data_IF_483662506776
#
_entry.id   IF_483662506776
#
_cell.length_a   1.000
_cell.length_b   1.000
_cell.length_c   1.000
_cell.angle_alpha   90.00
_cell.angle_beta   90.00
_cell.angle_gamma   90.00
#
_symmetry.space_group_name_H-M   'P 1'
#
loop_
_entity.id
_entity.type
_entity.pdbx_description
1 polymer ?
#
# COMPACT_ATOMS: atom_id res chain seq x y z
N UNK A 1 8.43 -1.07 -1.77
CA UNK A 1 7.67 -2.08 -2.39
C UNK A 1 6.83 -3.24 -1.25
N UNK A 2 5.77 -2.31 -0.79
CA UNK A 2 4.48 -1.84 -0.95
C UNK A 2 4.09 -2.62 -2.34
N UNK A 3 3.15 -2.02 -2.97
CA UNK A 3 2.61 -2.73 -4.39
C UNK A 3 3.09 -2.36 -5.38
N UNK A 4 4.34 -1.26 -5.47
CA UNK A 4 5.49 -1.16 -6.35
C UNK A 4 6.43 -2.15 -6.50
N UNK A 5 5.65 -3.40 -6.13
CA UNK A 5 6.72 -4.67 -6.56
C UNK A 5 5.13 -5.06 -7.52
N UNK A 6 4.92 -4.30 -8.71
CA UNK A 6 4.87 -4.62 -9.53
C UNK A 6 6.28 -6.05 -10.40
N UNK A 7 6.17 -7.11 -9.42
CA UNK A 7 7.28 -7.88 -10.07
C UNK A 7 7.99 -8.12 -11.44
N UNK A 8 8.89 -8.01 -11.99
CA UNK A 8 9.69 -7.90 -13.16
C UNK A 8 9.03 -7.65 -14.48
N UNK A 9 7.83 -8.37 -14.31
CA UNK A 9 7.19 -8.09 -15.59
C UNK A 9 5.62 -7.29 -15.31
N UNK A 10 5.17 -6.79 -14.09
CA UNK A 10 3.89 -6.84 -14.41
C UNK A 10 3.88 -5.00 -14.45
N UNK A 11 4.40 -4.55 -14.73
CA UNK A 11 4.37 -2.73 -15.28
C UNK A 11 3.49 -2.37 -14.36
N UNK A 12 3.56 -0.29 -14.58
CA UNK A 12 2.44 0.15 -14.06
C UNK A 12 1.22 -0.03 -14.38
N UNK A 13 0.17 -0.12 -13.31
CA UNK A 13 -1.51 0.05 -13.79
C UNK A 13 -1.74 0.45 -15.17
N UNK A 14 -2.32 0.07 -16.12
CA UNK A 14 -2.89 0.40 -17.39
C UNK A 14 -1.63 1.37 -18.10
N UNK A 15 -0.20 0.81 -18.03
CA UNK A 15 0.62 1.70 -18.65
C UNK A 15 1.37 3.10 -17.88
N UNK A 16 0.60 3.60 -17.06
CA UNK A 16 0.90 4.90 -15.87
C UNK A 16 1.51 4.45 -14.73
N UNK A 17 2.63 4.44 -14.55
CA UNK A 17 3.23 4.78 -13.28
C UNK A 17 2.64 5.67 -11.93
N UNK A 18 1.66 6.73 -12.52
CA UNK A 18 0.98 7.86 -11.70
C UNK A 18 -0.21 7.01 -10.62
N UNK A 19 -0.79 5.66 -11.73
CA UNK A 19 -1.51 5.21 -11.09
C UNK A 19 -1.14 4.12 -10.30
N UNK A 20 -0.13 3.53 -10.09
CA UNK A 20 0.60 2.79 -9.04
C UNK A 20 0.58 2.91 -7.92
N UNK A 21 -0.07 2.07 -7.00
CA UNK A 21 -0.34 2.59 -5.60
C UNK A 21 1.20 1.81 -4.80
N UNK A 22 1.59 2.02 -3.99
CA UNK A 22 2.56 1.60 -3.18
C UNK A 22 2.19 0.96 -2.13
N UNK A 23 2.77 1.36 -0.96
CA UNK A 23 2.46 0.98 0.35
C UNK A 23 1.19 1.81 1.61
N UNK A 24 0.35 1.11 1.98
CA UNK A 24 -0.55 1.38 2.91
C UNK A 24 -0.26 1.31 4.72
N UNK A 25 -0.12 2.15 5.55
CA UNK A 25 0.28 2.58 6.68
C UNK A 25 -0.73 2.84 7.61
N UNK A 26 -0.65 2.25 8.48
CA UNK A 26 -1.93 2.38 9.58
C UNK A 26 -1.34 2.32 10.76
N UNK A 27 -1.36 3.37 11.38
CA UNK A 27 -0.71 3.23 13.03
C UNK A 27 -1.23 4.31 13.73
N UNK A 28 -1.25 4.33 15.01
CA UNK A 28 -1.55 5.76 15.78
C UNK A 28 -0.85 6.88 16.07
N UNK A 29 -0.66 8.00 15.76
CA UNK A 29 0.31 9.00 16.11
C UNK A 29 1.01 9.08 17.16
N UNK A 30 2.49 9.21 17.10
CA UNK A 30 3.25 8.89 17.94
C UNK A 30 3.21 10.54 19.08
N UNK A 31 2.99 9.86 20.43
CA UNK A 31 3.03 10.56 21.73
C UNK A 31 1.33 10.94 21.62
N UNK A 32 0.54 10.33 20.74
CA UNK A 32 -1.12 10.55 21.08
C UNK A 32 -1.58 9.26 20.41
N UNK A 33 -2.05 8.46 21.39
CA UNK A 33 -2.87 7.33 20.92
C UNK A 33 -4.52 7.48 20.71
N UNK A 34 -4.91 8.58 21.08
CA UNK A 34 -5.85 9.07 20.41
C UNK A 34 -6.59 9.53 19.19
N UNK A 35 -5.28 9.34 18.45
CA UNK A 35 -5.16 9.94 17.33
C UNK A 35 -4.72 8.63 15.95
N UNK A 36 -5.03 8.39 14.27
CA UNK A 36 -4.96 7.59 13.66
C UNK A 36 -3.76 8.23 12.23
N UNK A 37 -3.10 7.34 12.29
CA UNK A 37 -2.61 8.13 11.15
C UNK A 37 -2.70 7.26 9.72
N UNK A 38 -3.21 7.54 8.94
CA UNK A 38 -3.30 6.35 7.53
C UNK A 38 -2.74 7.30 6.21
N UNK A 39 -1.43 6.46 5.99
CA UNK A 39 -0.65 6.93 4.62
C UNK A 39 -0.80 5.86 3.90
N UNK A 40 -1.76 6.40 2.34
CA UNK A 40 -1.60 5.83 1.12
C UNK A 40 -0.61 6.40 0.16
N UNK A 41 0.65 5.22 -0.08
CA UNK A 41 1.77 5.77 -1.26
C UNK A 41 0.89 5.81 -2.53
N UNK A 42 1.37 6.33 -3.43
CA UNK A 42 1.31 5.79 -5.29
C UNK A 42 3.04 6.76 -5.65
N UNK A 43 2.78 5.87 -6.90
CA UNK A 43 3.66 6.66 -8.29
C UNK A 43 5.28 6.56 -7.61
N UNK A 44 6.17 5.66 -7.63
CA UNK A 44 7.90 5.08 -7.36
C UNK A 44 8.37 6.59 -7.81
N UNK A 45 8.13 7.56 -8.61
CA UNK A 45 8.86 8.49 -9.56
C UNK A 45 8.49 9.48 -8.54
N UNK A 46 7.72 9.77 -7.64
CA UNK A 46 7.26 10.83 -6.93
C UNK A 46 7.55 12.17 -7.34
N UNK A 47 6.84 11.98 -8.65
CA UNK A 47 6.25 13.24 -9.04
C UNK A 47 4.76 13.11 -9.32
N UNK A 48 3.91 14.27 -10.26
CA UNK A 48 2.76 14.56 -10.08
C UNK A 48 1.77 13.09 -10.36
N UNK A 49 0.60 13.47 -9.88
CA UNK A 49 -0.57 12.06 -9.91
C UNK A 49 -1.49 12.30 -10.96
N UNK A 50 -2.21 11.75 -11.40
CA UNK A 50 -2.69 11.59 -12.61
C UNK A 50 -4.03 12.59 -12.46
N UNK A 51 -4.51 13.56 -13.24
CA UNK A 51 -5.52 14.28 -12.88
C UNK A 51 -6.95 13.81 -12.92
N UNK A 52 -7.24 13.04 -13.84
CA UNK A 52 -8.44 12.35 -13.88
C UNK A 52 -8.48 11.04 -13.14
N UNK A 53 -7.71 10.21 -11.88
CA UNK A 53 -7.89 9.64 -11.27
C UNK A 53 -8.14 9.90 -9.70
N UNK A 54 -9.17 8.98 -9.00
CA UNK A 54 -9.33 9.34 -7.42
C UNK A 54 -8.33 8.02 -6.76
N UNK A 55 -7.73 8.34 -6.05
CA UNK A 55 -6.61 7.90 -4.98
C UNK A 55 -7.27 7.61 -3.49
N UNK A 56 -8.16 6.53 -3.02
CA UNK A 56 -9.04 6.16 -2.05
C UNK A 56 -8.33 5.73 -0.89
N UNK A 57 -8.01 5.97 0.27
CA UNK A 57 -8.80 4.38 1.67
C UNK A 57 -9.72 5.01 1.58
N UNK A 58 -9.91 3.31 1.49
CA UNK A 58 -11.03 2.64 2.47
C UNK A 58 -11.41 2.17 3.54
N UNK A 59 -12.15 2.36 4.45
CA UNK A 59 -12.24 2.19 5.38
C UNK A 59 -13.36 1.32 5.97
N UNK A 60 -13.53 -0.03 6.27
CA UNK A 60 -14.61 -0.85 7.19
C UNK A 60 -14.67 -0.76 8.96
N UNK A 61 -15.60 -0.40 9.22
CA UNK A 61 -15.48 -0.30 10.89
C UNK A 61 -16.24 -1.46 11.68
N UNK A 62 -16.81 -1.81 10.93
CA UNK A 62 -17.89 -2.54 11.68
C UNK A 62 -17.83 -4.23 10.91
N UNK A 63 -16.74 -4.89 9.97
CA UNK A 63 -16.62 -5.90 9.56
C UNK A 63 -17.50 -6.39 8.53
N UNK A 64 -18.08 -5.77 7.70
CA UNK A 64 -19.09 -6.41 6.66
C UNK A 64 -17.93 -6.20 5.39
N UNK A 65 -17.00 -5.82 4.95
CA UNK A 65 -15.87 -5.18 4.10
C UNK A 65 -16.61 -4.40 3.29
N UNK A 66 -17.34 -3.46 3.61
CA UNK A 66 -18.37 -2.27 2.72
C UNK A 66 -17.44 -1.25 2.76
N UNK A 67 -17.26 0.00 2.46
CA UNK A 67 -16.50 1.25 3.12
C UNK A 67 -17.73 1.71 3.61
N UNK A 68 -17.31 2.15 4.71
CA UNK A 68 -18.33 2.98 5.85
C UNK A 68 -17.31 3.74 5.98
N UNK A 69 -16.26 4.48 6.22
CA UNK A 69 -15.65 5.98 5.59
C UNK A 69 -14.25 5.72 4.40
N UNK A 70 -14.64 6.81 3.35
CA UNK A 70 -14.07 7.15 2.58
C UNK A 70 -12.91 8.10 2.64
N UNK A 71 -11.65 8.50 2.09
CA UNK A 71 -11.31 9.58 1.96
C UNK A 71 -10.10 9.78 0.58
N UNK A 72 -11.08 10.35 -0.17
CA UNK A 72 -10.86 10.56 -1.94
C UNK A 72 -9.71 11.81 -2.02
N UNK A 73 -8.30 11.39 -2.76
CA UNK A 73 -7.69 12.14 -3.10
C UNK A 73 -7.81 12.26 -4.63
N UNK A 74 -8.35 13.95 -4.84
CA UNK A 74 -8.24 14.20 -6.79
C UNK A 74 -7.17 15.31 -6.94
N UNK A 75 -6.78 15.59 -7.34
CA UNK A 75 -5.43 16.06 -8.26
C UNK A 75 -6.05 16.89 -9.37
N UNK A 76 -4.97 18.18 -9.37
CA UNK A 76 -5.17 19.02 -10.83
C UNK A 76 -4.31 18.55 -11.95
N UNK A 77 -4.24 19.10 -12.82
CA UNK A 77 -3.69 18.73 -14.04
C UNK A 77 -2.03 19.61 -13.52
N UNK A 78 -1.11 19.06 -13.30
CA UNK A 78 -0.10 19.63 -13.45
C UNK A 78 0.45 21.00 -14.31
N UNK A 79 1.21 21.76 -13.80
CA UNK A 79 1.17 23.05 -14.18
C UNK A 79 2.65 22.99 -15.11
N UNK A 80 2.84 23.91 -15.88
CA UNK A 80 4.49 23.37 -17.35
C UNK A 80 5.62 24.10 -16.18
N UNK A 81 5.43 24.28 -14.50
CA UNK A 81 6.11 24.46 -13.69
C UNK A 81 6.42 23.23 -12.83
N UNK A 82 5.82 22.18 -12.85
CA UNK A 82 5.92 21.00 -12.49
C UNK A 82 4.61 21.03 -10.76
N UNK A 83 4.16 22.35 -10.65
CA UNK A 83 3.16 22.52 -9.37
C UNK A 83 2.02 21.58 -10.00
N UNK A 84 1.30 20.93 -8.63
CA UNK A 84 0.18 20.37 -8.72
C UNK A 84 -0.76 21.03 -7.61
N UNK A 85 -1.80 20.62 -7.46
CA UNK A 85 -3.05 21.05 -6.33
C UNK A 85 -3.37 19.60 -6.55
N UNK A 86 -3.88 19.88 -4.85
CA UNK A 86 -5.46 18.22 -4.52
C UNK A 86 -6.44 18.90 -3.67
N UNK A 87 -7.53 17.81 -4.08
CA UNK A 87 -8.45 18.34 -3.00
C UNK A 87 -8.81 16.88 -2.46
N UNK A 88 -9.27 17.01 -0.99
CA UNK A 88 -9.55 15.69 -0.32
C UNK A 88 -10.86 15.61 -0.06
N UNK A 89 -11.76 14.43 0.05
CA UNK A 89 -13.23 14.59 0.59
C UNK A 89 -12.86 13.22 1.21
N UNK A 90 -14.15 13.76 2.03
CA UNK A 90 -14.09 12.45 3.64
C UNK A 90 -15.71 12.43 3.14
N UNK A 91 -16.01 10.88 2.82
CA UNK A 91 -17.28 10.25 3.30
C UNK A 91 -17.58 9.65 4.21
N UNK A 92 -19.10 9.09 4.61
CA UNK A 92 -19.17 8.29 5.39
C UNK A 92 -20.84 7.69 5.15
N UNK A 93 -21.13 6.25 6.06
CA UNK A 93 -22.21 5.97 5.35
C UNK A 93 -22.06 5.15 3.88
N UNK A 94 -23.72 5.23 3.20
CA UNK A 94 -23.81 5.12 1.81
C UNK A 94 -22.75 5.61 0.94
N UNK A 95 -22.47 7.13 1.43
CA UNK A 95 -22.27 7.43 0.48
C UNK A 95 -19.99 7.42 -0.08
N UNK A 96 -19.91 6.79 1.32
CA UNK A 96 -18.78 6.16 1.44
C UNK A 96 -18.50 4.72 0.69
N UNK A 97 -19.31 4.34 -0.16
CA UNK A 97 -19.35 3.37 -1.00
C UNK A 97 -19.20 3.69 -2.49
N UNK A 98 -19.49 4.79 -2.88
CA UNK A 98 -19.37 5.41 -4.42
C UNK A 98 -18.19 5.58 -4.67
N UNK A 99 -17.47 5.00 -6.17
CA UNK A 99 -16.14 5.10 -6.37
C UNK A 99 -15.31 6.67 -6.56
N UNK A 100 -16.85 7.50 -6.66
CA UNK A 100 -16.04 9.41 -6.82
C UNK A 100 -16.01 9.61 -5.91
N UNK A 101 -15.32 10.78 -5.85
CA UNK A 101 -14.66 11.20 -4.95
C UNK A 101 -16.13 12.23 -3.95
N UNK A 102 -16.67 11.91 -3.49
CA UNK A 102 -18.01 12.63 -2.58
C UNK A 102 -17.56 13.05 -0.97
N UNK A 103 -18.67 13.40 -0.61
CA UNK A 103 -18.82 14.08 0.67
C UNK A 103 -18.30 15.12 1.03
N UNK A 104 -17.80 15.49 2.27
CA UNK A 104 -17.24 16.84 2.34
C UNK A 104 -15.92 16.81 1.81
N UNK A 105 -15.92 17.83 1.22
CA UNK A 105 -14.66 18.36 1.09
C UNK A 105 -13.88 18.84 2.14
N UNK A 106 -12.70 18.48 2.97
CA UNK A 106 -11.94 18.51 3.38
C UNK A 106 -10.95 19.75 3.39
N UNK A 107 -10.21 19.44 2.22
CA UNK A 107 -9.13 19.88 1.50
C UNK A 107 -9.43 20.52 -0.04
N UNK A 108 -9.50 21.59 -0.01
CA UNK A 108 -9.67 22.24 -1.51
C UNK A 108 -8.47 23.37 -1.75
N UNK A 109 -8.29 22.56 -3.47
CA UNK A 109 -7.12 22.86 -3.82
C UNK A 109 -5.42 23.17 -2.89
N UNK A 110 -5.02 22.66 -2.30
CA UNK A 110 -4.05 22.56 -1.89
C UNK A 110 -2.83 22.65 -2.74
N UNK A 111 -1.58 23.15 -2.16
CA UNK A 111 -0.53 22.55 -3.02
C UNK A 111 0.19 21.74 -2.69
N UNK A 112 0.43 20.52 -3.87
CA UNK A 112 1.38 19.58 -3.42
C UNK A 112 2.44 19.86 -3.23
N UNK A 113 3.41 19.10 -2.29
CA UNK A 113 5.07 19.26 -1.53
C UNK A 113 5.95 18.59 -2.26
N UNK A 114 6.30 19.24 -3.24
CA UNK A 114 7.29 17.87 -4.07
C UNK A 114 8.71 18.29 -3.55
N UNK A 115 8.91 19.65 -2.49
CA UNK A 115 9.80 19.62 -1.63
C UNK A 115 9.96 19.23 -0.46
N UNK A 116 11.75 19.26 0.41
CA UNK A 116 11.55 19.11 1.28
C UNK A 116 10.50 18.85 2.60
N UNK A 117 10.41 20.19 2.52
CA UNK A 117 8.93 20.90 3.25
C UNK A 117 7.40 20.17 3.09
N UNK A 118 7.14 19.29 3.94
CA UNK A 118 5.70 19.35 3.72
C UNK A 118 4.77 20.17 4.25
N UNK A 119 3.47 20.50 3.21
CA UNK A 119 2.85 22.02 3.43
C UNK A 119 1.97 20.70 4.45
N UNK A 120 1.27 20.95 4.75
CA UNK A 120 0.44 20.32 6.19
C UNK A 120 -0.97 21.14 5.70
N UNK A 121 -1.86 20.52 5.91
CA UNK A 121 -3.70 21.55 5.39
C UNK A 121 -3.87 21.06 6.74
N UNK A 122 -4.67 22.00 7.58
CA UNK A 122 -5.66 21.42 8.98
C UNK A 122 -7.00 22.18 8.58
N UNK A 123 -8.15 21.25 8.85
CA UNK A 123 -9.21 21.16 8.35
C UNK A 123 -9.88 20.69 10.02
N UNK A 124 -10.14 21.64 10.94
CA UNK A 124 -11.05 21.20 12.51
C UNK A 124 -9.62 20.49 12.97
N UNK A 125 -9.93 18.97 12.86
CA UNK A 125 -9.12 18.36 14.22
C UNK A 125 -8.19 17.09 12.79
N UNK A 126 -8.36 17.21 11.90
CA UNK A 126 -7.41 16.50 10.36
C UNK A 126 -6.28 17.57 10.09
N UNK A 127 -5.54 16.66 9.91
CA UNK A 127 -3.99 16.89 9.37
C UNK A 127 -3.83 16.25 8.28
N UNK A 128 -3.94 16.92 6.93
CA UNK A 128 -3.79 16.29 5.94
C UNK A 128 -2.44 17.15 4.57
N UNK A 129 -1.28 16.02 4.40
CA UNK A 129 -0.33 16.38 3.72
C UNK A 129 -0.63 15.56 2.19
N UNK A 130 -0.09 16.09 1.23
CA UNK A 130 0.17 15.20 -0.05
C UNK A 130 1.30 15.59 -1.01
N UNK A 131 2.33 14.87 -1.11
CA UNK A 131 3.70 15.45 -2.25
C UNK A 131 4.71 14.27 -1.76
N UNK A 132 5.67 14.41 -2.04
CA UNK A 132 6.71 13.54 -2.35
C UNK A 132 8.00 13.24 -1.40
N UNK A 133 7.60 12.09 -0.84
CA UNK A 133 8.83 11.56 0.66
C UNK A 133 9.82 10.77 0.56
N UNK A 134 10.43 10.65 0.84
CA UNK A 134 11.33 9.63 0.99
C UNK A 134 10.98 8.03 1.64
N UNK A 135 10.81 6.68 0.20
CA UNK A 135 10.25 6.04 0.54
C UNK A 135 10.58 5.07 1.76
N UNK A 136 10.17 5.25 2.76
CA UNK A 136 10.19 4.22 3.92
C UNK A 136 10.31 2.71 3.69
N UNK A 137 9.95 2.24 2.79
CA UNK A 137 9.66 0.82 2.46
C UNK A 137 10.92 0.30 2.15
N UNK A 138 11.92 -0.70 2.50
CA UNK A 138 12.94 -1.09 2.35
C UNK A 138 12.92 -2.70 1.87
N UNK A 139 14.11 -3.09 0.94
CA UNK A 139 13.88 -4.41 0.81
C UNK A 139 15.43 -5.18 -0.16
N UNK A 140 15.34 -6.11 -0.33
CA UNK A 140 16.89 -6.40 -0.94
C UNK A 140 16.06 -7.16 -2.15
N UNK A 141 15.71 -6.35 -3.64
CA UNK A 141 15.43 -6.86 -5.26
C UNK A 141 16.46 -7.52 -5.70
N UNK A 142 17.64 -8.01 -5.53
CA UNK A 142 18.58 -8.52 -5.95
C UNK A 142 18.11 -9.66 -4.95
N UNK A 143 18.47 -9.83 -4.02
CA UNK A 143 18.21 -11.03 -3.01
C UNK A 143 17.02 -11.97 -3.49
N UNK A 144 15.46 -11.19 -3.70
CA UNK A 144 14.69 -11.86 -4.27
C UNK A 144 14.36 -12.44 -5.19
N UNK A 145 15.04 -11.57 -6.57
CA UNK A 145 15.98 -12.14 -7.89
C UNK A 145 16.53 -13.46 -7.45
N UNK A 146 17.62 -13.58 -6.63
CA UNK A 146 18.30 -14.53 -6.29
C UNK A 146 17.44 -15.78 -5.41
N UNK A 147 16.39 -15.38 -5.18
CA UNK A 147 15.68 -16.20 -4.58
C UNK A 147 14.90 -17.00 -5.01
N UNK A 148 13.73 -16.35 -5.89
CA UNK A 148 12.84 -16.51 -6.81
C UNK A 148 13.62 -16.93 -8.27
N UNK A 149 12.92 -17.63 -9.10
CA UNK A 149 12.79 -17.86 -10.66
C UNK A 149 11.83 -16.70 -11.07
N UNK A 150 12.55 -15.93 -11.54
CA UNK A 150 11.50 -14.47 -12.23
C UNK A 150 11.71 -14.63 -13.53
N UNK A 151 11.83 -16.02 -14.13
CA UNK A 151 11.96 -16.21 -15.72
C UNK A 151 10.45 -16.48 -16.49
N UNK A 152 10.31 -16.08 -17.25
CA UNK A 152 8.77 -15.85 -18.31
C UNK A 152 7.87 -15.04 -17.75
N UNK A 153 6.64 -15.76 -17.72
CA UNK A 153 5.36 -15.12 -17.19
C UNK A 153 5.26 -16.10 -15.51
N UNK A 154 6.09 -15.97 -14.94
CA UNK A 154 6.16 -16.77 -13.82
C UNK A 154 6.35 -15.89 -12.90
N UNK A 155 5.56 -15.13 -11.78
CA UNK A 155 5.80 -14.20 -10.80
C UNK A 155 6.42 -15.41 -9.57
N UNK A 156 7.52 -15.25 -8.78
CA UNK A 156 8.09 -16.15 -7.21
C UNK A 156 7.87 -17.36 -6.98
N UNK A 157 7.53 -18.32 -8.22
CA UNK A 157 7.59 -20.13 -8.27
C UNK A 157 9.10 -20.44 -7.65
N UNK A 158 9.00 -21.47 -7.11
CA UNK A 158 10.21 -22.74 -6.94
C UNK A 158 11.58 -21.64 -6.27
N UNK A 159 10.89 -21.39 -5.05
CA UNK A 159 12.99 -20.71 -4.58
C UNK A 159 14.04 -21.65 -4.66
N UNK A 160 14.71 -21.31 -4.80
CA UNK A 160 16.22 -21.92 -4.66
C UNK A 160 16.39 -21.94 -3.26
N UNK A 161 16.23 -22.46 -2.37
CA UNK A 161 16.46 -23.04 -1.15
C UNK A 161 17.50 -23.98 -1.10
N UNK A 162 18.73 -23.20 -0.48
CA UNK A 162 20.03 -24.11 -0.76
C UNK A 162 20.98 -23.34 0.63
N UNK A 163 22.16 -23.84 0.99
CA UNK A 163 22.79 -23.42 1.62
C UNK A 163 23.73 -22.23 1.70
N UNK A 164 23.55 -21.64 0.31
CA UNK A 164 23.89 -20.28 0.18
C UNK A 164 22.68 -19.03 0.22
N UNK A 165 22.39 -17.67 1.40
CA UNK A 165 21.89 -16.90 0.98
C UNK A 165 21.40 -16.35 -0.14
N UNK A 166 20.17 -16.28 -0.29
CA UNK A 166 19.96 -15.42 -1.61
C UNK A 166 20.46 -14.06 -1.42
N UNK A 167 20.15 -13.54 0.10
CA UNK A 167 20.16 -11.64 0.05
C UNK A 167 21.53 -11.37 -0.12
N UNK A 168 21.57 -9.90 -1.14
CA UNK A 168 22.97 -9.21 -1.02
C UNK A 168 23.07 -8.04 0.22
N UNK A 169 22.22 -7.78 1.01
CA UNK A 169 22.12 -7.04 2.04
C UNK A 169 22.10 -5.56 1.79
N UNK A 170 21.98 -5.52 0.80
CA UNK A 170 21.73 -3.93 -0.04
C UNK A 170 20.26 -3.74 0.24
N UNK A 171 19.84 -3.14 0.33
CA UNK A 171 18.71 -1.77 0.33
C UNK A 171 18.43 -1.34 -1.07
N UNK A 172 17.32 -1.87 -1.84
CA UNK A 172 16.93 -1.34 -2.98
C UNK A 172 16.69 0.17 -2.85
N UNK A 173 15.92 -0.09 -1.85
CA UNK A 173 14.97 1.97 -1.85
C UNK A 173 15.84 2.72 -1.00
N UNK A 174 16.89 2.82 -0.32
CA UNK A 174 17.66 3.87 0.57
C UNK A 174 17.50 4.85 0.16
N UNK A 175 17.31 5.17 -1.48
CA UNK A 175 17.39 6.57 -1.51
C UNK A 175 16.27 7.00 -2.71
N UNK A 176 15.13 6.01 -2.48
CA UNK A 176 14.18 5.66 -3.68
C UNK A 176 13.00 7.00 -2.79
N UNK A 177 12.19 7.30 -3.92
CA UNK A 177 11.42 8.54 -2.87
C UNK A 177 9.93 8.40 -3.14
N UNK A 178 8.60 8.57 -3.12
CA UNK A 178 7.29 7.84 -2.92
C UNK A 178 6.46 9.16 -3.21
N UNK A 179 5.21 8.90 -3.84
CA UNK A 179 4.09 9.98 -3.80
C UNK A 179 3.38 9.62 -2.95
N UNK A 180 3.35 10.57 -1.28
CA UNK A 180 2.59 10.32 -0.26
C UNK A 180 1.26 11.12 0.37
N UNK A 181 -0.02 10.09 0.11
CA UNK A 181 -1.11 11.14 0.56
C UNK A 181 -0.97 10.21 2.27
N UNK A 182 -1.01 11.58 3.02
CA UNK A 182 -1.54 11.24 4.47
C UNK A 182 -2.54 12.11 5.01
N UNK A 183 -3.44 11.25 6.34
CA UNK A 183 -4.01 12.00 6.91
C UNK A 183 -4.19 11.47 8.49
N UNK A 184 -3.98 12.01 9.37
CA UNK A 184 -3.95 11.79 10.70
C UNK A 184 -5.28 12.68 11.79
N UNK A 185 -6.27 12.08 12.39
CA UNK A 185 -7.52 12.63 12.48
C UNK A 185 -8.04 11.83 13.88
N UNK A 186 -8.81 11.81 14.67
CA UNK A 186 -9.44 11.67 15.77
C UNK A 186 -9.78 10.03 15.58
N UNK A 187 -9.13 9.28 16.07
CA UNK A 187 -9.67 7.52 16.27
C UNK A 187 -10.96 7.66 15.80
N UNK A 188 -11.65 8.22 17.04
CA UNK A 188 -13.25 8.35 17.21
C UNK A 188 -14.09 8.52 16.24
N UNK A 189 -13.64 9.58 15.24
CA UNK A 189 -13.91 10.19 13.78
C UNK A 189 -14.32 8.34 13.01
N UNK A 190 -13.43 7.73 12.85
CA UNK A 190 -13.50 6.34 12.52
C UNK A 190 -14.44 5.33 13.05
N UNK A 191 -14.53 5.91 14.05
CA UNK A 191 -15.47 4.41 14.72
C UNK A 191 -15.81 2.86 14.60
N UNK A 192 -14.27 2.71 15.09
CA UNK A 192 -14.00 1.47 15.08
C UNK A 192 -14.48 0.58 15.94
N UNK A 193 -15.53 -0.40 15.95
CA UNK A 193 -16.07 -1.56 16.83
C UNK A 193 -14.97 -2.54 17.23
N UNK A 194 -14.22 -2.94 16.70
CA UNK A 194 -12.69 -3.60 17.44
C UNK A 194 -11.48 -3.26 16.74
N UNK A 195 -11.78 -3.27 15.18
CA UNK A 195 -10.05 -3.09 14.35
C UNK A 195 -11.09 -2.23 13.38
N UNK A 196 -10.24 -1.69 12.23
CA UNK A 196 -10.41 -1.32 11.44
C UNK A 196 -9.75 -2.01 9.98
N UNK A 197 -10.21 -1.70 9.36
CA UNK A 197 -9.66 -2.94 7.55
C UNK A 197 -9.96 -1.81 6.68
N UNK A 198 -8.44 -1.61 6.52
CA UNK A 198 -8.25 -0.66 5.60
C UNK A 198 -7.70 -1.23 4.11
N UNK A 199 -8.22 -0.49 2.78
CA UNK A 199 -7.60 -0.82 1.61
C UNK A 199 -7.62 0.65 0.81
N UNK A 200 -6.37 0.67 -0.33
CA UNK A 200 -6.25 1.88 -0.67
C UNK A 200 -7.10 0.88 -2.04
N UNK A 201 -7.35 2.11 -3.00
CA UNK A 201 -8.11 2.01 -4.51
C UNK A 201 -7.25 3.18 -5.22
N UNK A 202 -7.31 2.87 -6.42
CA UNK A 202 -6.68 4.06 -7.44
C UNK A 202 -8.03 3.51 -8.53
N UNK A 203 -9.26 4.73 -9.04
CA UNK A 203 -9.36 3.91 -9.80
C UNK A 203 -9.38 5.98 -10.97
N UNK A 204 -9.35 5.32 -12.44
CA UNK A 204 -9.17 6.53 -13.45
C UNK A 204 -10.45 6.62 -14.84
N UNK A 205 -10.54 8.02 -14.37
CA UNK A 205 -12.34 7.86 -15.81
C UNK A 205 -11.59 7.85 -17.16
N UNK A 206 -12.52 6.55 -17.38
CA UNK A 206 -12.42 6.49 -19.00
C UNK A 206 -13.32 6.25 -19.52
N UNK A 207 -13.34 6.85 -20.48
CA UNK A 207 -14.84 6.92 -21.52
C UNK A 207 -16.42 7.14 -20.30
N UNK A 208 -16.16 8.20 -19.96
CA UNK A 208 -17.31 8.58 -18.37
C UNK A 208 -17.65 7.85 -17.41
N UNK A 209 -16.56 6.65 -16.76
CA UNK A 209 -16.87 6.01 -15.89
C UNK A 209 -15.30 5.48 -14.94
N UNK A 210 -15.35 5.77 -14.12
CA UNK A 210 -14.06 5.46 -13.00
C UNK A 210 -13.46 3.78 -13.36
N UNK A 211 -12.85 3.38 -13.94
CA UNK A 211 -12.23 2.04 -13.84
C UNK A 211 -11.11 1.75 -12.91
N UNK A 212 -11.52 0.85 -11.75
CA UNK A 212 -10.18 0.63 -11.37
C UNK A 212 -9.11 -0.04 -11.58
N UNK A 213 -8.07 1.42 -11.53
CA UNK A 213 -6.68 0.70 -11.62
C UNK A 213 -6.26 -0.62 -11.12
N UNK A 214 -5.80 0.07 -9.54
CA UNK A 214 -4.95 -0.70 -8.50
C UNK A 214 -5.97 -0.71 -7.38
N UNK A 215 -5.45 -1.02 -6.35
CA UNK A 215 -5.86 -1.45 -5.45
C UNK A 215 -4.48 -2.02 -4.28
N UNK A 216 -4.41 -1.86 -2.72
CA UNK A 216 -3.70 -1.70 -1.78
C UNK A 216 -4.06 -2.44 -0.58
N UNK A 217 -4.01 -3.63 -0.26
CA UNK A 217 -4.03 -3.78 1.27
C UNK A 217 -2.92 -4.65 2.17
N UNK A 218 -3.01 -6.00 2.53
CA UNK A 218 -1.82 -6.27 2.97
C UNK A 218 -0.01 -5.69 2.32
N UNK A 219 0.77 -5.56 2.78
CA UNK A 219 2.02 -5.52 1.79
C UNK A 219 1.97 -6.98 0.83
N UNK A 220 2.76 -6.64 -0.03
CA UNK A 220 3.65 -7.54 -0.89
C UNK A 220 2.44 -9.02 -1.87
N UNK A 221 1.05 -8.34 -1.62
CA UNK A 221 -0.04 -9.69 -2.00
C UNK A 221 0.13 -9.18 -3.50
N UNK A 222 -0.37 -8.18 -3.73
CA UNK A 222 -0.42 -7.68 -5.28
C UNK A 222 0.86 -7.98 -6.34
N UNK A 223 1.99 -8.07 -5.09
CA UNK A 223 3.28 -8.47 -6.12
C UNK A 223 3.75 -9.83 -6.06
N UNK A 224 3.69 -10.64 -4.94
CA UNK A 224 3.88 -12.15 -4.69
C UNK A 224 3.18 -13.04 -5.21
N UNK A 225 1.34 -12.60 -5.48
CA UNK A 225 0.39 -13.53 -5.42
C UNK A 225 -0.21 -13.16 -6.51
N UNK A 226 -0.29 -11.98 -7.69
CA UNK A 226 -0.84 -12.11 -9.00
C UNK A 226 0.50 -12.43 -9.70
N UNK A 227 -0.13 -12.56 -11.06
CA UNK A 227 0.26 -12.80 -12.55
C UNK A 227 -0.05 -11.90 -13.56
N UNK A 228 1.02 -11.70 -14.44
CA UNK A 228 0.19 -10.63 -15.39
C UNK A 228 -1.24 -10.56 -15.83
N UNK A 229 -1.60 -12.45 -15.90
CA UNK A 229 -3.29 -12.63 -16.65
C UNK A 229 -3.64 -12.26 -15.57
N UNK A 230 -3.55 -12.09 -14.37
CA UNK A 230 -4.64 -11.61 -13.42
C UNK A 230 -4.81 -10.49 -12.67
N UNK A 231 -3.58 -9.78 -12.77
CA UNK A 231 -3.74 -8.74 -11.66
C UNK A 231 -4.73 -7.80 -12.26
N UNK A 232 -5.09 -7.62 -13.91
CA UNK A 232 -6.33 -6.67 -13.98
C UNK A 232 -7.67 -6.50 -12.92
N UNK A 233 -8.32 -8.39 -13.38
CA UNK A 233 -8.90 -8.71 -12.42
C UNK A 233 -9.24 -8.53 -11.12
N UNK A 234 -8.00 -8.71 -10.26
CA UNK A 234 -7.59 -8.87 -8.90
C UNK A 234 -7.73 -6.83 -8.47
N UNK A 235 -6.99 -6.28 -9.16
CA UNK A 235 -7.26 -4.72 -8.87
C UNK A 235 -8.32 -4.62 -9.30
N UNK A 236 -9.49 -4.91 -10.13
CA UNK A 236 -10.61 -4.80 -10.40
C UNK A 236 -11.78 -5.49 -9.19
N UNK A 237 -11.30 -5.81 -8.51
CA UNK A 237 -12.21 -6.74 -7.32
C UNK A 237 -12.24 -5.84 -6.22
N UNK A 238 -13.31 -6.91 -5.06
CA UNK A 238 -13.61 -5.86 -4.01
C UNK A 238 -13.67 -6.92 -3.00
N UNK A 239 -12.78 -6.71 -1.78
CA UNK A 239 -12.10 -7.44 -0.77
C UNK A 239 -13.20 -8.59 -0.48
N UNK A 240 -14.92 -8.22 0.05
CA UNK A 240 -15.73 -8.70 0.09
C UNK A 240 -16.02 -10.16 -0.32
N UNK A 241 -15.23 -10.64 -1.79
CA UNK A 241 -15.37 -11.36 -2.81
C UNK A 241 -14.14 -12.03 -2.86
N UNK A 242 -12.92 -11.35 -2.25
CA UNK A 242 -11.76 -12.06 -2.73
C UNK A 242 -11.50 -13.39 -1.84
N UNK A 243 -12.08 -13.94 -1.03
CA UNK A 243 -11.67 -15.40 -0.29
C UNK A 243 -12.61 -16.39 -1.55
N UNK A 244 -13.59 -16.08 -1.88
CA UNK A 244 -14.24 -17.22 -2.73
C UNK A 244 -13.24 -16.82 -4.38
N UNK A 245 -12.94 -15.60 -4.82
CA UNK A 245 -12.14 -15.48 -6.09
C UNK A 245 -10.60 -16.22 -5.76
N UNK A 246 -9.97 -15.76 -5.04
CA UNK A 246 -8.59 -15.84 -4.82
C UNK A 246 -8.05 -17.24 -3.88
N UNK A 247 -8.76 -17.63 -3.50
CA UNK A 247 -8.25 -18.76 -2.51
C UNK A 247 -7.19 -19.73 -3.16
N UNK A 248 -7.91 -20.32 -4.40
CA UNK A 248 -7.17 -21.51 -5.13
C UNK A 248 -6.32 -21.04 -5.75
N UNK A 249 -5.91 -20.02 -6.27
CA UNK A 249 -4.27 -18.96 -6.83
C UNK A 249 -3.26 -19.38 -5.69
N UNK A 250 -4.28 -18.62 -4.76
CA UNK A 250 -2.81 -18.64 -3.48
C UNK A 250 -2.47 -19.46 -2.96
N UNK A 251 -3.59 -20.43 -3.05
CA UNK A 251 -3.14 -21.98 -2.55
C UNK A 251 -2.21 -22.59 -3.42
N UNK A 252 -2.21 -22.53 -4.74
CA UNK A 252 -1.58 -22.94 -5.94
C UNK A 252 -0.15 -22.02 -5.64
N UNK A 253 0.05 -21.43 -5.20
CA UNK A 253 1.48 -20.41 -5.42
C UNK A 253 1.82 -21.31 -4.00
N UNK A 254 1.24 -20.79 -3.13
CA UNK A 254 2.35 -21.53 -1.63
C UNK A 254 2.38 -23.06 -2.01
N UNK A 255 1.69 -24.02 -2.61
CA UNK A 255 2.14 -25.01 -3.10
C UNK A 255 3.56 -25.02 -4.17
N UNK A 256 3.76 -24.62 -4.86
CA UNK A 256 5.28 -24.12 -5.59
C UNK A 256 5.99 -23.34 -4.51
N UNK A 257 5.64 -22.50 -3.51
CA UNK A 257 7.18 -22.04 -3.06
C UNK A 257 7.66 -22.68 -2.05
N UNK A 258 6.58 -22.79 -0.86
CA UNK A 258 6.95 -23.54 0.35
C UNK A 258 6.24 -25.03 0.02
N UNK A 259 5.89 -25.70 -0.90
CA UNK A 259 5.32 -26.92 -0.59
C UNK A 259 4.08 -27.20 0.06
N UNK A 260 3.30 -26.14 0.35
CA UNK A 260 2.14 -26.62 1.27
C UNK A 260 1.38 -27.31 0.38
N UNK A 261 0.58 -28.46 1.26
CA UNK A 261 -0.51 -29.03 0.77
C UNK A 261 -1.42 -28.15 0.86
N UNK A 262 -3.10 -28.36 0.22
CA UNK A 262 -3.96 -27.78 -0.15
C UNK A 262 -4.70 -27.32 1.74
N UNK A 263 -4.78 -28.12 2.29
CA UNK A 263 -5.16 -27.96 3.46
C UNK A 263 -4.26 -26.80 4.85
N UNK A 264 -3.03 -27.55 4.62
CA UNK A 264 -1.86 -26.38 5.19
C UNK A 264 -1.99 -25.22 4.44
N UNK A 265 -2.15 -24.65 3.17
CA UNK A 265 -2.34 -24.05 2.62
C UNK A 265 -3.22 -22.89 3.02
N UNK A 266 -4.51 -23.23 3.17
CA UNK A 266 -5.95 -22.79 3.93
C UNK A 266 -5.48 -22.47 5.02
N UNK A 267 -5.29 -23.10 5.47
CA UNK A 267 -5.18 -23.08 7.49
C UNK A 267 -3.70 -21.78 7.49
N UNK A 268 -3.17 -21.81 6.73
CA UNK A 268 -2.00 -20.52 6.68
C UNK A 268 -2.43 -19.40 6.38
N UNK A 269 -3.20 -19.34 5.38
CA UNK A 269 -4.25 -18.31 5.17
C UNK A 269 -4.92 -17.78 6.13
N UNK A 270 -5.91 -18.27 6.69
CA UNK A 270 -6.87 -18.52 7.89
C UNK A 270 -6.04 -18.19 9.17
N UNK A 271 -4.67 -18.65 9.30
CA UNK A 271 -3.76 -17.72 10.44
C UNK A 271 -3.46 -16.20 10.17
N UNK A 272 -2.84 -16.65 8.96
CA UNK A 272 -2.46 -15.23 8.63
C UNK A 272 -3.16 -13.94 8.20
N UNK A 273 -4.47 -14.06 8.16
CA UNK A 273 -5.76 -13.23 7.31
C UNK A 273 -5.51 -12.54 6.33
N UNK A 274 -4.39 -13.50 4.98
CA UNK A 274 -4.47 -11.99 4.19
C UNK A 274 -5.49 -12.45 3.05
N UNK A 275 -6.57 -12.86 3.41
CA UNK A 275 -7.59 -12.83 2.39
C UNK A 275 -8.77 -12.66 3.38
N UNK A 276 -9.79 -11.59 3.20
CA UNK A 276 -9.61 -10.35 2.28
C UNK A 276 -8.19 -9.90 2.15
N UNK A 277 -8.18 -8.56 0.95
CA UNK A 277 -6.49 -8.16 1.29
C UNK A 277 -6.94 -6.53 1.34
N UNK A 278 -7.18 -7.00 3.11
CA UNK A 278 -7.49 -5.26 3.22
C UNK A 278 -6.53 -5.46 4.75
N UNK A 279 -5.43 -4.39 5.23
CA UNK A 279 -5.45 -4.11 6.41
C UNK A 279 -5.66 -3.96 7.82
N UNK A 280 -5.47 -5.02 8.42
CA UNK A 280 -6.21 -4.72 9.98
C UNK A 280 -5.12 -4.33 10.65
N UNK A 281 -6.34 -3.36 11.46
CA UNK A 281 -5.81 -2.47 12.27
C UNK A 281 -6.45 -2.35 13.45
N UNK A 282 -6.33 -2.60 14.48
CA UNK A 282 -6.93 -2.44 16.29
C UNK A 282 -5.69 -0.90 16.55
N UNK A 283 -6.84 0.00 16.85
CA UNK A 283 -6.04 1.44 17.14
C UNK A 283 -5.64 1.17 18.56
N UNK A 284 -5.92 0.08 19.60
CA UNK A 284 -6.40 0.35 20.93
C UNK A 284 -4.80 -0.67 21.56
N UNK A 285 -4.15 -1.63 20.23
CA UNK A 285 -2.87 -2.03 20.48
C UNK A 285 -1.56 -1.52 19.51
N UNK A 286 -0.97 -1.90 20.36
CA UNK A 286 0.63 -0.88 19.55
C UNK A 286 0.59 -1.59 17.87
N UNK A 287 0.75 -0.19 17.06
CA UNK A 287 0.64 -0.67 15.77
C UNK A 287 1.80 -1.27 15.36
N UNK A 288 1.90 -2.93 15.13
CA UNK A 288 3.15 -3.65 14.61
C UNK A 288 2.44 -4.65 13.65
N UNK A 289 2.86 -4.96 12.58
CA UNK A 289 2.21 -5.86 11.55
C UNK A 289 2.15 -6.82 12.00
N UNK A 290 1.29 -7.57 11.79
CA UNK A 290 -0.33 -7.55 11.26
C UNK A 290 -1.15 -6.78 11.58
N UNK A 291 -0.70 -6.04 12.95
CA UNK A 291 -1.45 -4.91 13.33
C UNK A 291 -1.67 -3.64 12.94
N UNK A 292 -2.06 -3.21 12.06
CA UNK A 292 -1.52 -1.95 11.00
C UNK A 292 -0.23 -2.22 10.59
N UNK A 293 0.39 -1.38 10.06
CA UNK A 293 2.07 -1.25 9.90
C UNK A 293 2.34 0.60 9.92
N UNK A 294 4.15 0.27 10.97
CA UNK A 294 4.49 1.15 10.82
C UNK A 294 5.71 1.04 9.55
N UNK A 295 6.92 2.00 10.09
CA UNK A 295 8.08 2.10 8.67
C UNK A 295 8.87 1.06 9.27
N UNK A 296 8.62 -0.07 10.77
CA UNK A 296 9.87 -0.46 10.91
C UNK A 296 9.89 -1.50 10.58
N UNK A 297 8.56 -2.57 10.01
CA UNK A 297 8.83 -3.82 10.04
C UNK A 297 9.43 -4.19 8.49
N UNK A 298 10.12 -4.83 8.32
CA UNK A 298 10.67 -5.92 7.11
C UNK A 298 9.46 -7.09 6.43
N UNK A 299 8.44 -6.31 6.04
CA UNK A 299 7.11 -6.81 5.18
C UNK A 299 7.38 -8.06 4.43
N UNK A 300 8.98 -7.65 3.49
CA UNK A 300 9.35 -8.97 3.32
C UNK A 300 9.45 -9.71 3.26
N UNK A 301 10.43 -9.88 3.99
CA UNK A 301 11.08 -10.83 5.54
C UNK A 301 10.23 -11.65 5.79
N UNK A 302 8.60 -11.10 6.47
CA UNK A 302 7.71 -11.77 6.73
C UNK A 302 6.73 -12.44 5.77
N UNK A 303 7.00 -11.75 4.24
CA UNK A 303 6.29 -12.41 3.42
C UNK A 303 6.96 -13.17 2.68
N UNK A 304 8.10 -13.50 2.70
CA UNK A 304 9.18 -14.49 1.81
C UNK A 304 8.87 -15.67 3.07
N UNK A 305 8.84 -15.48 4.69
CA UNK A 305 9.23 -16.69 5.90
C UNK A 305 7.90 -17.49 5.34
N UNK A 306 6.60 -16.84 5.05
CA UNK A 306 5.25 -17.26 5.28
C UNK A 306 5.23 -18.18 3.91
N UNK A 307 5.44 -17.11 2.37
CA UNK A 307 5.62 -18.35 1.39
C UNK A 307 6.60 -19.38 1.43
N UNK A 308 7.69 -19.56 2.22
CA UNK A 308 8.50 -20.60 1.94
C UNK A 308 8.85 -21.77 3.49
N UNK A 309 7.53 -21.60 4.25
CA UNK A 309 7.32 -22.15 5.39
C UNK A 309 8.67 -21.61 6.23
N UNK A 310 9.65 -20.50 6.19
CA UNK A 310 10.45 -20.49 7.00
C UNK A 310 11.50 -21.07 6.55
N UNK A 311 11.94 -21.58 5.02
CA UNK A 311 13.38 -21.92 4.84
C UNK A 311 14.20 -21.51 4.37
N UNK A 312 13.42 -19.91 3.91
CA UNK A 312 14.29 -19.42 3.69
C UNK A 312 15.33 -18.01 4.96
N UNK A 313 16.54 -17.98 4.53
CA UNK A 313 17.03 -17.07 5.80
C UNK A 313 16.45 -15.65 5.63
N UNK A 314 16.68 -14.83 6.84
CA UNK A 314 15.89 -13.72 7.03
C UNK A 314 16.83 -12.67 6.45
N UNK A 315 16.21 -11.20 5.48
CA UNK A 315 16.83 -10.34 4.84
C UNK A 315 18.48 -9.98 5.63
N UNK A 316 18.29 -9.71 6.67
CA UNK A 316 18.97 -8.94 7.37
C UNK A 316 19.16 -7.25 7.19
N UNK A 317 17.69 -6.88 6.74
CA UNK A 317 17.73 -5.23 6.27
C UNK A 317 17.05 -4.63 7.95
N UNK A 318 17.80 -3.01 7.57
CA UNK A 318 17.22 -2.61 8.72
C UNK A 318 16.25 -1.29 8.51
N UNK A 319 15.16 -0.74 9.38
CA UNK A 319 14.66 0.08 8.87
C UNK A 319 15.63 1.51 7.97
N UNK A 320 14.65 1.95 7.70
CA UNK A 320 15.08 3.48 6.86
C UNK A 320 15.27 4.80 8.54
N UNK A 321 16.23 5.18 8.36
CA UNK A 321 16.51 6.28 9.45
C UNK A 321 16.12 7.45 9.64
N UNK A 322 15.25 8.21 8.45
CA UNK A 322 15.39 9.03 7.52
C UNK A 322 13.28 9.60 7.81
N UNK A 323 12.90 8.88 8.75
CA UNK A 323 11.08 9.03 9.17
C UNK A 323 11.25 9.99 10.24
N UNK A 324 10.37 10.89 10.16
CA UNK A 324 10.18 11.93 11.25
C UNK A 324 8.99 11.65 12.08
N UNK A 325 9.52 12.82 13.16
CA UNK A 325 8.83 12.23 14.80
C UNK A 325 7.25 13.40 14.30
N UNK A 326 6.89 13.66 13.45
CA UNK A 326 5.95 14.68 13.21
C UNK A 326 5.18 14.39 12.00
N UNK A 327 4.02 14.92 12.11
CA UNK A 327 3.56 14.60 10.66
C UNK A 327 3.90 15.84 9.41
N UNK A 328 4.16 14.52 8.20
CA UNK A 328 3.64 13.01 7.89
C UNK A 328 4.26 11.88 8.31
N UNK A 329 5.20 12.35 8.94
CA UNK A 329 6.16 10.76 9.64
C UNK A 329 7.18 10.11 8.71
N UNK A 330 7.03 10.44 7.16
CA UNK A 330 7.87 10.01 5.91
C UNK A 330 8.61 10.77 5.92
N UNK A 331 10.07 10.75 5.65
CA UNK A 331 11.20 11.35 5.17
C UNK A 331 11.21 12.26 4.85
N UNK A 332 12.07 13.77 4.09
CA UNK A 332 12.20 14.57 3.14
C UNK A 332 12.33 13.77 1.90
N UNK A 333 12.17 13.98 0.78
CA UNK A 333 11.83 13.71 -0.56
C UNK A 333 13.75 13.66 -0.56
N UNK A 334 14.35 12.58 -0.97
CA UNK A 334 16.24 12.68 -1.30
C UNK A 334 16.25 13.28 -2.72
N UNK A 335 17.24 14.57 -2.68
CA UNK A 335 17.21 14.98 -3.87
C UNK A 335 17.48 14.14 -5.53
N UNK A 336 16.46 14.30 -6.69
CA UNK A 336 16.86 14.23 -7.50
C UNK A 336 18.11 13.83 -8.30
N UNK A 337 18.06 12.23 -8.79
CA UNK A 337 19.47 12.05 -8.81
C UNK A 337 19.80 13.01 -10.38
N UNK A 338 20.93 13.51 -10.01
CA UNK A 338 21.48 14.18 -11.06
C UNK A 338 21.56 13.06 -12.69
N UNK A 339 20.85 13.46 -13.27
CA UNK A 339 21.06 12.24 -14.23
C UNK A 339 22.37 12.89 -15.19
#
# INVERSE_FOLDING_TARGET
>A
MSNHFTGLSLGPPLGDQRLDLCDLYAFTAPGDPSRTVLILNANPNADALHPDAVYRLNIDNDGDLLTDVAFSWVFGPPAADGSQTYSVYMATGAEARSPEAVGTKIVSDAAVSFGPQADVVTFGEYQVAAGSRSDAFFFDFDGIKNLFDTSGKRNFTAPHLGGKSPWTGVDSNTTANVFSMAIELPTAELAPQSELRIWGRCSVLRDGELVHADRAGHPSISSFFNTDDTKEEYNASEPAGDRARWTDQFVHLLGHTGGYSREEAIAALDEHGILPDVLHFDPSRPAVYPNGRTFTEDVIDIRVAFLTKNEAPPTGLSPHTDTLDHFPYLGDPHPATAS
#
